data_IF_260124214989
#
_entry.id   IF_260124214989
#
_cell.length_a   1.000
_cell.length_b   1.000
_cell.length_c   1.000
_cell.angle_alpha   90.00
_cell.angle_beta   90.00
_cell.angle_gamma   90.00
#
_symmetry.space_group_name_H-M   'P 1'
#
loop_
_entity.id
_entity.type
_entity.pdbx_description
1 polymer ?
#
# COMPACT_ATOMS: atom_id res chain seq x y z
N UNK A 1 -64.44 -11.84 3.37
CA UNK A 1 -63.81 -10.74 2.74
C UNK A 1 -62.43 -11.15 3.38
N UNK A 2 -61.19 -11.26 2.78
CA UNK A 2 -59.72 -12.05 2.95
C UNK A 2 -59.11 -10.95 2.52
N UNK A 3 -58.20 -9.78 4.05
CA UNK A 3 -57.57 -8.89 4.18
C UNK A 3 -56.09 -9.59 3.83
N UNK A 4 -55.35 -9.42 2.77
CA UNK A 4 -54.17 -9.92 1.85
C UNK A 4 -53.13 -8.94 2.62
N UNK A 5 -52.36 -9.26 3.77
CA UNK A 5 -51.80 -8.30 4.13
C UNK A 5 -49.94 -8.57 3.09
N UNK A 6 -49.99 -7.84 2.42
CA UNK A 6 -48.44 -7.36 1.81
C UNK A 6 -47.45 -7.11 2.46
N UNK A 7 -46.90 -7.85 3.08
CA UNK A 7 -45.53 -8.07 3.56
C UNK A 7 -44.35 -7.37 2.34
N UNK A 8 -44.00 -6.33 2.57
CA UNK A 8 -42.92 -5.85 1.70
C UNK A 8 -41.79 -6.18 2.44
N UNK A 9 -40.86 -6.95 1.90
CA UNK A 9 -39.61 -7.12 2.30
C UNK A 9 -38.65 -5.92 1.56
N UNK A 10 -38.27 -5.32 2.67
CA UNK A 10 -37.16 -4.48 2.34
C UNK A 10 -35.70 -4.90 2.75
N UNK A 11 -35.41 -5.36 1.42
CA UNK A 11 -33.97 -5.90 1.04
C UNK A 11 -33.10 -4.32 1.23
N UNK A 12 -32.47 -4.77 1.97
CA UNK A 12 -31.40 -3.55 2.57
C UNK A 12 -30.13 -4.13 1.46
N UNK A 13 -29.77 -3.37 0.98
CA UNK A 13 -28.63 -3.92 -0.16
C UNK A 13 -28.15 -2.83 0.91
N UNK A 14 -26.72 -3.83 1.46
CA UNK A 14 -25.70 -3.16 1.83
C UNK A 14 -24.86 -3.61 0.83
N UNK A 15 -24.82 -2.02 0.84
CA UNK A 15 -23.32 -1.76 -0.26
C UNK A 15 -22.00 -1.85 0.51
N UNK A 16 -21.37 -2.74 0.36
CA UNK A 16 -19.94 -3.13 0.48
C UNK A 16 -19.61 -2.22 0.29
N UNK A 17 -19.13 -1.32 0.70
CA UNK A 17 -17.74 -0.21 0.71
C UNK A 17 -17.10 -0.94 0.66
N UNK A 18 -16.00 -0.90 -0.68
CA UNK A 18 -14.60 -1.89 -0.91
C UNK A 18 -13.57 -1.25 0.39
N UNK A 19 -13.69 -1.07 1.05
CA UNK A 19 -12.86 -0.78 1.64
C UNK A 19 -11.40 -0.91 1.71
N UNK A 20 -10.85 0.26 1.59
CA UNK A 20 -9.60 0.20 0.98
C UNK A 20 -8.43 -0.65 1.49
N UNK A 21 -8.57 -1.89 1.41
CA UNK A 21 -7.38 -3.23 1.82
C UNK A 21 -6.22 -3.53 1.67
N UNK A 22 -5.37 -3.37 1.59
CA UNK A 22 -4.19 -4.16 1.91
C UNK A 22 -4.20 -5.68 2.32
N UNK A 23 -3.97 -7.02 1.81
CA UNK A 23 -3.97 -8.66 2.05
C UNK A 23 -5.81 -8.36 3.07
N UNK A 24 -6.59 -7.61 2.92
CA UNK A 24 -8.01 -7.70 3.35
C UNK A 24 -8.50 -7.33 4.67
N UNK A 25 -6.83 -6.38 4.86
CA UNK A 25 -6.92 -5.46 6.29
C UNK A 25 -7.40 -4.18 5.60
N UNK A 26 -8.24 -2.88 6.31
CA UNK A 26 -9.08 -1.90 5.42
C UNK A 26 -7.78 -1.11 6.23
N UNK A 27 -7.18 -0.40 5.42
CA UNK A 27 -6.06 0.94 6.07
C UNK A 27 -7.01 1.94 6.37
N UNK A 28 -7.52 2.07 7.06
CA UNK A 28 -7.93 2.89 8.09
C UNK A 28 -8.16 3.37 9.43
N UNK A 29 -8.60 3.83 10.10
CA UNK A 29 -9.28 3.75 11.87
C UNK A 29 -7.74 4.07 12.35
N UNK A 30 -8.12 3.55 13.87
CA UNK A 30 -6.76 3.47 14.82
C UNK A 30 -5.64 2.41 14.17
N UNK A 31 -4.63 2.30 15.07
CA UNK A 31 -3.22 1.61 15.17
C UNK A 31 -3.35 0.87 15.75
N UNK A 32 -3.90 0.60 17.05
CA UNK A 32 -4.31 -1.05 17.37
C UNK A 32 -5.19 -1.98 17.00
N UNK A 33 -6.57 -1.36 16.48
CA UNK A 33 -7.45 -2.20 15.35
C UNK A 33 -6.64 -2.97 14.40
N UNK A 34 -6.03 -1.83 13.95
CA UNK A 34 -5.31 -2.59 12.60
C UNK A 34 -4.14 -3.24 12.82
N UNK A 35 -3.58 -3.24 13.80
CA UNK A 35 -2.67 -4.27 14.16
C UNK A 35 -2.79 -5.72 14.92
N UNK A 36 -4.30 -5.31 15.58
CA UNK A 36 -4.89 -6.48 15.50
C UNK A 36 -5.39 -7.55 14.50
N UNK A 37 -6.09 -6.84 13.28
CA UNK A 37 -6.43 -7.00 12.05
C UNK A 37 -5.39 -7.81 11.70
N UNK A 38 -4.15 -7.32 11.11
CA UNK A 38 -2.78 -7.93 10.50
C UNK A 38 -2.39 -9.24 11.75
N UNK A 39 -1.97 -9.11 12.70
CA UNK A 39 -2.13 -10.51 13.71
C UNK A 39 -3.05 -11.36 13.49
N UNK A 40 -4.14 -10.95 13.43
CA UNK A 40 -5.12 -12.87 12.61
C UNK A 40 -5.21 -13.01 11.68
N UNK A 41 -4.07 -12.33 10.87
CA UNK A 41 -3.80 -12.55 9.00
C UNK A 41 -2.28 -13.37 8.75
N UNK A 42 -1.67 -13.39 10.41
CA UNK A 42 -0.31 -14.24 10.33
C UNK A 42 0.62 -12.80 10.74
N UNK A 43 0.65 -11.87 10.50
CA UNK A 43 1.70 -10.86 11.21
C UNK A 43 1.71 -10.91 12.07
N UNK A 44 3.42 -10.55 12.54
CA UNK A 44 4.17 -10.23 13.58
C UNK A 44 4.53 -9.03 13.77
N UNK A 45 4.32 -8.54 15.24
CA UNK A 45 4.91 -6.82 15.24
C UNK A 45 6.45 -6.71 15.48
N UNK A 46 6.77 -6.40 15.03
CA UNK A 46 8.35 -5.83 14.72
C UNK A 46 8.73 -4.80 15.72
N UNK A 47 8.46 -3.60 15.75
CA UNK A 47 8.86 -2.68 16.84
C UNK A 47 7.51 -1.23 16.41
N UNK A 48 7.50 -0.95 17.43
CA UNK A 48 6.66 0.32 17.52
C UNK A 48 7.63 1.84 17.15
N UNK A 49 7.43 2.38 16.54
CA UNK A 49 8.09 3.30 16.52
C UNK A 49 7.05 5.31 16.75
N UNK A 50 7.67 6.10 16.62
CA UNK A 50 7.22 7.68 17.05
C UNK A 50 5.92 7.33 15.87
N UNK A 51 5.34 7.55 15.47
CA UNK A 51 3.74 7.63 14.73
C UNK A 51 3.62 6.30 13.76
N UNK A 52 3.59 5.38 14.62
CA UNK A 52 3.67 3.76 13.72
C UNK A 52 3.96 2.58 14.38
N UNK A 53 3.99 1.62 13.36
CA UNK A 53 4.49 0.63 13.49
C UNK A 53 4.77 -0.66 12.39
N UNK A 54 5.75 -1.07 12.72
CA UNK A 54 6.35 -2.63 11.68
C UNK A 54 5.95 -3.55 12.24
N UNK A 55 5.65 -4.23 10.81
CA UNK A 55 4.82 -5.96 10.98
C UNK A 55 5.55 -6.66 9.91
N UNK A 56 6.07 -7.62 10.41
CA UNK A 56 6.55 -8.75 9.35
C UNK A 56 5.77 -9.81 9.20
N UNK A 57 5.49 -10.23 7.88
CA UNK A 57 4.56 -11.51 7.71
C UNK A 57 4.64 -11.76 6.03
N UNK A 58 3.49 -12.48 5.18
CA UNK A 58 3.86 -12.48 4.03
C UNK A 58 2.63 -12.14 2.90
N UNK A 59 2.86 -11.81 2.06
CA UNK A 59 2.21 -11.77 1.47
C UNK A 59 2.25 -12.25 -0.23
N UNK A 60 1.08 -12.93 -0.88
CA UNK A 60 1.25 -14.14 -2.03
C UNK A 60 2.49 -15.05 -1.89
N UNK A 61 2.92 -15.20 -0.47
CA UNK A 61 4.09 -16.37 -0.52
C UNK A 61 5.25 -15.74 -0.19
N UNK A 62 5.68 -14.75 -0.48
CA UNK A 62 6.78 -13.77 -0.24
C UNK A 62 6.43 -13.11 1.13
N UNK A 63 7.85 -13.09 1.55
CA UNK A 63 8.02 -12.35 2.61
C UNK A 63 8.26 -10.72 2.79
N UNK A 64 7.50 -9.76 3.46
CA UNK A 64 7.16 -8.15 3.44
C UNK A 64 7.17 -8.40 4.74
N UNK A 65 7.66 -6.83 4.83
CA UNK A 65 7.89 -5.97 5.92
C UNK A 65 7.03 -4.45 5.83
N UNK A 66 5.83 -4.58 6.43
CA UNK A 66 5.23 -3.48 6.63
C UNK A 66 5.00 -2.52 7.60
N UNK A 67 4.87 -1.47 6.90
CA UNK A 67 4.95 0.00 8.10
C UNK A 67 4.26 0.97 7.99
N UNK A 68 2.98 0.97 9.04
CA UNK A 68 1.91 1.81 9.37
C UNK A 68 2.27 3.13 9.32
N UNK A 69 1.68 3.71 9.09
CA UNK A 69 2.02 5.67 9.57
C UNK A 69 0.45 6.02 10.02
N UNK A 70 0.70 6.54 11.36
CA UNK A 70 -0.49 7.50 11.87
C UNK A 70 -0.30 8.60 11.82
N UNK A 71 -1.25 9.76 11.37
CA UNK A 71 -1.66 11.40 11.91
C UNK A 71 -1.15 11.99 13.37
N UNK A 72 -0.60 12.98 13.34
CA UNK A 72 0.35 13.52 14.40
C UNK A 72 -0.75 13.67 15.61
N UNK A 73 -1.82 14.08 15.70
CA UNK A 73 -2.94 14.48 16.60
C UNK A 73 -3.82 13.17 16.57
N UNK A 74 -4.23 13.20 15.29
CA UNK A 74 -5.58 11.98 15.77
C UNK A 74 -5.72 10.74 15.59
N UNK A 75 -4.10 9.98 15.79
CA UNK A 75 -3.46 9.38 15.37
C UNK A 75 -4.33 7.90 14.85
N UNK A 76 -5.00 8.75 13.45
CA UNK A 76 -5.82 7.70 12.32
C UNK A 76 -4.66 7.00 11.25
N UNK A 77 -4.73 6.11 10.93
CA UNK A 77 -3.95 5.74 9.95
C UNK A 77 -4.26 6.02 8.37
N UNK A 78 -3.17 6.80 8.06
CA UNK A 78 -2.98 7.52 6.60
C UNK A 78 -2.53 6.64 5.39
N UNK A 79 -1.36 6.06 5.83
CA UNK A 79 -0.55 5.55 5.26
C UNK A 79 0.06 3.89 5.63
N UNK A 80 0.24 3.03 4.64
CA UNK A 80 1.27 1.58 4.61
C UNK A 80 1.75 1.40 3.70
N UNK A 81 3.06 1.52 3.94
CA UNK A 81 4.61 1.07 3.03
C UNK A 81 4.76 -0.49 3.26
N UNK A 82 4.52 -1.26 2.38
CA UNK A 82 5.37 -2.33 1.78
C UNK A 82 6.65 -2.55 1.30
N UNK A 83 7.85 -3.32 1.89
CA UNK A 83 8.92 -3.67 1.74
C UNK A 83 9.16 -5.39 1.32
N UNK A 84 9.11 -5.75 0.48
CA UNK A 84 9.51 -7.36 0.38
C UNK A 84 10.84 -7.28 0.48
N UNK A 85 11.53 -8.80 0.48
CA UNK A 85 12.70 -9.06 0.69
C UNK A 85 13.66 -8.43 -0.58
N UNK A 86 14.85 -8.01 -0.21
CA UNK A 86 16.08 -7.27 -0.70
C UNK A 86 16.50 -8.51 -1.62
N UNK A 87 15.95 -8.50 -3.00
CA UNK A 87 16.92 -9.45 -3.80
C UNK A 87 18.21 -9.36 -4.24
N UNK A 88 18.74 -10.70 -4.97
CA UNK A 88 20.35 -11.25 -5.67
C UNK A 88 20.24 -11.15 -6.87
N UNK A 89 19.22 -11.61 -7.35
CA UNK A 89 19.07 -11.67 -8.86
C UNK A 89 17.73 -10.22 -9.65
N UNK A 90 18.71 -9.97 -10.87
CA UNK A 90 17.32 -9.22 -11.58
C UNK A 90 16.14 -9.82 -11.97
N UNK A 91 16.19 -11.15 -12.05
CA UNK A 91 15.08 -11.83 -12.28
C UNK A 91 14.23 -12.21 -11.39
N UNK A 92 14.61 -12.22 -10.08
CA UNK A 92 13.82 -12.13 -9.19
C UNK A 92 13.21 -11.47 -8.78
N UNK A 93 13.75 -9.98 -8.64
CA UNK A 93 13.44 -8.85 -8.58
C UNK A 93 12.57 -8.42 -9.47
N UNK A 94 12.48 -8.32 -10.95
CA UNK A 94 11.49 -8.07 -11.63
C UNK A 94 10.12 -9.26 -11.62
N UNK A 95 10.61 -10.49 -11.44
CA UNK A 95 9.45 -11.37 -11.46
C UNK A 95 8.33 -11.06 -10.31
N UNK A 96 9.40 -10.72 -9.11
CA UNK A 96 8.34 -9.83 -7.94
C UNK A 96 7.61 -8.74 -8.27
N UNK A 97 8.61 -7.99 -8.81
CA UNK A 97 7.24 -6.62 -9.82
C UNK A 97 6.34 -7.24 -10.21
N UNK A 98 6.95 -7.96 -11.43
CA UNK A 98 5.45 -8.14 -12.77
C UNK A 98 4.10 -8.86 -11.70
N UNK A 99 4.65 -9.74 -10.80
CA UNK A 99 3.71 -10.67 -10.57
C UNK A 99 2.77 -9.49 -9.50
N UNK A 100 3.55 -8.75 -8.33
CA UNK A 100 2.39 -7.59 -7.77
C UNK A 100 1.60 -6.77 -8.91
N UNK A 101 2.50 -6.10 -9.87
CA UNK A 101 1.78 -5.20 -11.27
C UNK A 101 0.78 -6.01 -11.36
N UNK A 102 0.87 -7.53 -11.97
CA UNK A 102 -0.78 -8.07 -12.47
C UNK A 102 -1.66 -7.92 -11.12
N UNK A 103 -1.25 -8.25 -10.25
CA UNK A 103 -2.31 -7.96 -9.11
C UNK A 103 -2.91 -7.06 -9.07
N UNK A 104 -2.16 -6.03 -8.74
CA UNK A 104 -2.41 -4.67 -8.44
C UNK A 104 -3.46 -4.10 -9.72
N UNK A 105 -2.98 -4.81 -10.89
CA UNK A 105 -3.83 -4.54 -12.57
C UNK A 105 -5.65 -5.15 -12.42
N UNK A 106 -5.11 -6.20 -11.63
CA UNK A 106 -6.37 -7.21 -11.89
C UNK A 106 -7.45 -6.52 -10.96
N UNK A 107 -7.02 -6.12 -9.53
CA UNK A 107 -7.69 -5.77 -8.52
C UNK A 107 -8.53 -3.66 -9.14
N UNK A 108 -7.55 -3.23 -9.37
CA UNK A 108 -7.71 -1.56 -9.31
C UNK A 108 -7.74 -1.11 -10.66
N UNK A 109 -6.83 -1.97 -11.84
CA UNK A 109 -7.18 -1.73 -13.19
C UNK A 109 -5.85 -0.59 -13.96
N UNK A 110 -5.72 -0.54 -14.61
CA UNK A 110 -4.55 -0.45 -15.66
C UNK A 110 -4.19 1.09 -14.40
N UNK A 111 -3.12 1.11 -14.46
CA UNK A 111 -2.16 2.47 -13.91
C UNK A 111 -2.40 3.38 -14.01
N UNK A 112 -2.71 4.84 -13.61
CA UNK A 112 -2.41 5.99 -14.29
C UNK A 112 -1.11 6.50 -14.57
N UNK A 113 -0.05 6.10 -14.26
CA UNK A 113 1.09 6.32 -14.61
C UNK A 113 1.81 4.74 -14.43
N UNK A 114 2.63 4.67 -15.31
CA UNK A 114 3.97 4.04 -15.24
C UNK A 114 4.96 3.84 -16.48
N UNK A 115 6.31 3.76 -15.64
CA UNK A 115 7.18 3.59 -16.68
C UNK A 115 8.36 2.21 -15.61
N UNK A 116 9.27 1.36 -17.20
CA UNK A 116 9.70 0.61 -16.99
C UNK A 116 10.95 0.61 -18.18
N UNK A 117 12.07 1.26 -17.55
CA UNK A 117 13.04 1.97 -18.25
C UNK A 117 14.46 1.72 -17.77
N UNK A 118 15.65 1.40 -17.92
CA UNK A 118 16.98 2.09 -17.69
C UNK A 118 17.12 2.98 -18.22
N UNK A 119 17.80 4.09 -17.25
CA UNK A 119 19.01 5.48 -17.86
C UNK A 119 20.24 4.94 -18.35
N UNK A 120 20.76 5.50 -19.63
CA UNK A 120 21.62 5.68 -20.16
C UNK A 120 23.01 5.90 -19.25
N UNK A 121 24.25 4.51 -18.66
CA UNK A 121 24.15 3.74 -19.94
C UNK A 121 24.12 2.87 -19.82
N UNK A 122 22.91 2.14 -18.60
CA UNK A 122 22.39 0.97 -18.50
C UNK A 122 20.96 0.40 -19.14
N UNK A 123 20.80 -0.94 -19.85
CA UNK A 123 20.11 -1.66 -20.64
C UNK A 123 19.27 -2.78 -20.37
N UNK A 124 18.65 -3.51 -20.45
CA UNK A 124 17.83 -4.51 -20.02
C UNK A 124 19.01 -5.46 -21.05
N UNK A 125 19.42 -6.74 -20.23
CA UNK A 125 20.33 -7.56 -20.75
C UNK A 125 21.60 -7.11 -20.69
N UNK A 126 22.24 -6.15 -20.36
CA UNK A 126 23.77 -6.09 -19.56
C UNK A 126 24.26 -6.31 -18.77
N UNK A 127 23.17 -7.23 -17.60
CA UNK A 127 23.70 -7.70 -16.53
C UNK A 127 24.53 -6.68 -15.70
N UNK A 128 24.22 -5.57 -16.27
CA UNK A 128 24.20 -5.00 -14.67
C UNK A 128 23.25 -4.37 -14.37
N UNK A 129 22.55 -4.75 -14.37
CA UNK A 129 20.58 -4.28 -13.80
C UNK A 129 20.30 -3.71 -12.43
N UNK A 130 20.85 -4.86 -11.61
CA UNK A 130 21.33 -4.61 -10.24
C UNK A 130 22.02 -3.58 -9.88
N UNK A 131 23.23 -3.38 -10.54
CA UNK A 131 23.65 -2.24 -10.01
C UNK A 131 23.04 -0.88 -10.75
N UNK A 132 22.31 -0.66 -11.81
CA UNK A 132 21.34 0.06 -12.22
C UNK A 132 20.49 0.17 -11.11
N UNK A 133 20.04 -0.69 -10.30
CA UNK A 133 18.73 -0.60 -9.57
C UNK A 133 19.43 0.69 -8.36
N UNK A 134 21.18 0.10 -7.51
CA UNK A 134 21.50 0.61 -6.70
C UNK A 134 21.82 1.88 -7.05
N UNK A 135 22.36 2.56 -8.07
CA UNK A 135 22.56 3.39 -8.47
C UNK A 135 21.39 4.67 -9.34
N UNK A 136 20.29 4.06 -8.90
CA UNK A 136 19.16 4.83 -9.17
C UNK A 136 19.05 5.00 -10.51
N UNK A 137 19.79 4.18 -11.28
CA UNK A 137 19.69 4.50 -13.04
C UNK A 137 18.62 3.83 -13.34
N UNK A 138 17.56 3.36 -12.77
CA UNK A 138 16.26 2.43 -13.61
C UNK A 138 14.95 3.91 -13.19
N UNK A 139 13.89 3.70 -13.64
CA UNK A 139 12.75 3.73 -13.59
C UNK A 139 11.66 2.44 -13.82
N UNK A 140 11.30 1.80 -12.66
CA UNK A 140 10.35 0.64 -12.63
C UNK A 140 9.34 1.55 -11.64
N UNK A 141 8.00 1.81 -11.84
CA UNK A 141 7.14 2.13 -10.84
C UNK A 141 5.73 2.62 -11.85
N UNK A 142 4.71 1.98 -10.88
CA UNK A 142 3.35 2.56 -10.95
C UNK A 142 2.60 2.95 -10.30
N UNK A 143 1.70 3.95 -10.27
CA UNK A 143 0.52 4.59 -9.56
C UNK A 143 -0.62 4.39 -10.26
N UNK A 144 -1.73 4.16 -8.99
CA UNK A 144 -3.18 4.58 -8.97
C UNK A 144 -3.45 5.62 -8.42
N UNK A 145 -4.30 6.60 -8.58
CA UNK A 145 -4.89 7.86 -8.50
C UNK A 145 -6.07 7.80 -7.47
N UNK A 146 -6.20 7.95 -6.69
CA UNK A 146 -7.99 8.34 -6.16
C UNK A 146 -8.75 6.89 -6.59
N UNK A 147 -8.73 5.79 -5.86
CA UNK A 147 -8.96 4.29 -6.08
C UNK A 147 -9.68 4.54 -5.32
N UNK A 148 -11.08 4.74 -5.15
CA UNK A 148 -11.99 4.84 -3.85
C UNK A 148 -11.68 5.64 -2.69
N UNK A 149 -10.73 6.53 -2.83
CA UNK A 149 -9.90 7.38 -1.89
C UNK A 149 -8.75 6.54 -1.65
N UNK A 150 -8.05 6.08 -2.51
CA UNK A 150 -6.95 5.75 -2.06
C UNK A 150 -5.97 5.71 -3.19
N UNK A 151 -4.62 6.21 -2.60
CA UNK A 151 -3.87 6.32 -3.86
C UNK A 151 -2.21 5.04 -3.46
N UNK A 152 -2.31 4.71 -4.90
CA UNK A 152 -1.24 3.38 -4.93
C UNK A 152 0.14 3.50 -5.68
N UNK A 153 1.24 3.39 -4.99
CA UNK A 153 2.60 3.08 -5.69
C UNK A 153 3.31 1.55 -5.68
N UNK A 154 3.58 1.09 -6.68
CA UNK A 154 4.36 -0.31 -6.87
C UNK A 154 5.63 0.53 -7.69
N UNK A 155 6.79 0.25 -7.21
CA UNK A 155 8.63 0.57 -7.25
C UNK A 155 9.11 -0.61 -7.22
N UNK A 156 10.53 -0.68 -8.00
CA UNK A 156 11.70 -1.10 -7.43
C UNK A 156 12.51 -0.18 -6.53
N UNK A 157 12.65 -0.23 -5.94
CA UNK A 157 13.51 0.57 -4.41
C UNK A 157 14.89 0.81 -4.90
N UNK A 158 15.77 1.74 -4.87
CA UNK A 158 17.30 1.46 -4.86
C UNK A 158 18.13 0.40 -4.16
N UNK A 159 17.36 -0.39 -3.21
CA UNK A 159 17.58 -1.35 -2.27
C UNK A 159 17.61 -2.58 -2.98
N UNK A 160 17.10 -2.93 -3.67
CA UNK A 160 16.47 -4.08 -4.54
C UNK A 160 15.41 -4.75 -4.08
N UNK A 161 14.80 -4.04 -3.93
CA UNK A 161 13.40 -4.51 -3.46
C UNK A 161 12.30 -4.04 -4.22
N UNK A 162 10.96 -4.38 -4.39
CA UNK A 162 9.98 -4.25 -4.81
C UNK A 162 9.37 -3.35 -3.67
N UNK A 163 8.72 -2.40 -3.51
CA UNK A 163 8.01 -1.16 -2.52
C UNK A 163 6.30 -1.30 -3.19
N UNK A 164 5.41 -1.08 -2.04
CA UNK A 164 4.24 -0.99 -2.40
C UNK A 164 3.98 0.25 -1.55
N UNK A 165 3.07 0.99 -1.81
CA UNK A 165 2.68 2.50 -0.98
C UNK A 165 0.97 1.98 -1.24
N UNK A 166 0.62 2.49 -0.20
CA UNK A 166 -0.83 3.26 -0.57
C UNK A 166 -0.68 4.20 0.99
N UNK A 167 -1.97 5.22 0.58
CA UNK A 167 -2.35 6.64 0.93
C UNK A 167 -4.14 6.53 0.97
N UNK A 168 -4.02 6.65 2.30
CA UNK A 168 -5.67 6.99 2.25
C UNK A 168 -6.02 8.83 1.90
N UNK A 169 -6.41 8.69 1.00
CA UNK A 169 -6.24 10.28 0.54
C UNK A 169 -6.98 11.16 1.40
N UNK A 170 -8.00 10.65 2.06
CA UNK A 170 -8.48 11.31 2.81
C UNK A 170 -7.96 11.60 4.60
N UNK A 171 -7.31 10.57 4.67
CA UNK A 171 -6.30 10.94 6.18
C UNK A 171 -4.83 11.68 5.58
N UNK A 172 -4.88 11.84 4.21
CA UNK A 172 -3.16 12.53 4.14
C UNK A 172 -4.10 14.35 4.21
N UNK A 173 -5.04 14.36 3.94
CA UNK A 173 -5.28 15.50 3.62
C UNK A 173 -5.75 16.01 5.52
N UNK A 174 -6.41 15.15 6.37
CA UNK A 174 -6.25 15.60 7.36
C UNK A 174 -4.73 15.46 8.55
N UNK A 175 -3.76 14.62 7.98
CA UNK A 175 -2.17 14.55 8.16
C UNK A 175 -1.67 16.07 8.06
N UNK A 176 -1.97 16.42 6.87
CA UNK A 176 -1.20 18.15 6.51
C UNK A 176 -1.85 18.81 7.28
N UNK A 177 -3.13 18.82 6.98
CA UNK A 177 -4.03 19.61 8.24
C UNK A 177 -3.40 20.25 9.57
N UNK A 178 -3.14 18.65 10.34
CA UNK A 178 -2.63 18.68 11.68
C UNK A 178 -1.43 19.12 11.97
N UNK A 179 -0.51 18.59 10.79
CA UNK A 179 0.83 19.31 10.58
C UNK A 179 1.10 20.33 10.58
N UNK A 180 0.44 21.21 9.98
CA UNK A 180 0.57 22.69 9.65
C UNK A 180 -0.22 23.20 10.94
N UNK A 181 -0.89 22.75 11.51
CA UNK A 181 -1.20 23.20 13.26
C UNK A 181 0.16 23.43 13.99
N UNK A 182 0.97 21.98 14.63
CA UNK A 182 1.78 22.10 14.92
C UNK A 182 2.91 22.69 14.56
N UNK A 183 2.94 23.21 13.63
CA UNK A 183 4.18 23.96 12.77
C UNK A 183 3.56 25.41 12.97
N UNK A 184 2.49 25.78 13.01
CA UNK A 184 1.96 27.30 13.30
C UNK A 184 2.02 27.62 15.04
N UNK A 185 1.80 26.45 15.90
CA UNK A 185 2.04 26.70 17.20
C UNK A 185 3.79 26.74 17.41
N UNK A 186 4.73 25.84 16.88
CA UNK A 186 5.99 25.97 17.46
C UNK A 186 6.45 27.48 17.21
N UNK A 187 6.14 28.29 16.47
CA UNK A 187 6.17 29.77 16.56
C UNK A 187 5.59 31.01 17.12
#
# INVERSE_FOLDING_TARGET
MKNLILTIAFAILVISSSAQSFDGVPIEGDLPTAVARFKAKGYTVDKYFDRGVQLKGKVANNDIQIFLFTTPTSKKIFKLVGYFDTETSWYSLKATYDRMLEKLETKYGAPDSKKAEFITPYYYGDGYELQAVSLEKTNFYCNWYNRDNLTLGLEISKYKQVKLTYENDKMMAIKEAEQQKIDNNSF
#
